data_IF_704829738620
#
_entry.id   IF_704829738620
#
_cell.length_a   1.000
_cell.length_b   1.000
_cell.length_c   1.000
_cell.angle_alpha   90.00
_cell.angle_beta   90.00
_cell.angle_gamma   90.00
#
_symmetry.space_group_name_H-M   'P 1'
#
loop_
_entity.id
_entity.type
_entity.pdbx_description
1 polymer ?
#
# COMPACT_ATOMS: atom_id res chain seq x y z
N UNK A 1 -17.52 4.64 1.47
CA UNK A 1 -17.14 3.40 1.29
C UNK A 1 -16.69 2.77 0.14
N UNK A 2 -17.16 3.38 -1.65
CA UNK A 2 -16.82 2.68 -2.42
C UNK A 2 -15.37 2.71 -2.90
N UNK A 3 -14.71 4.21 -2.28
CA UNK A 3 -12.97 4.12 -2.53
C UNK A 3 -12.52 3.08 -1.24
N UNK A 4 -12.69 2.82 -0.33
CA UNK A 4 -12.25 2.00 0.70
C UNK A 4 -11.93 0.59 0.12
N UNK A 5 -12.92 -0.07 -0.15
CA UNK A 5 -12.77 -1.13 -0.62
C UNK A 5 -11.98 -1.49 -1.86
N UNK A 6 -11.73 0.00 -2.70
CA UNK A 6 -10.84 -0.01 -3.51
C UNK A 6 -9.51 -0.31 -3.54
N UNK A 7 -9.10 0.07 -2.28
CA UNK A 7 -7.81 0.34 -1.38
C UNK A 7 -7.25 -1.22 -1.07
N UNK A 8 -8.33 -1.69 -0.80
CA UNK A 8 -8.36 -3.30 -0.07
C UNK A 8 -7.92 -3.90 -1.35
N UNK A 9 -8.77 -3.64 -2.52
CA UNK A 9 -8.34 -4.71 -3.70
C UNK A 9 -7.34 -4.32 -4.25
N UNK A 10 -6.53 -3.00 -4.33
CA UNK A 10 -5.83 -2.82 -4.66
C UNK A 10 -4.57 -3.12 -4.20
N UNK A 11 -4.87 -3.65 -2.97
CA UNK A 11 -3.45 -3.91 -2.01
C UNK A 11 -3.31 -5.08 -1.81
N UNK A 12 -4.80 -5.78 -2.12
CA UNK A 12 -4.62 -7.54 -2.32
C UNK A 12 -3.70 -8.12 -3.66
N UNK A 13 -4.40 -7.41 -4.85
CA UNK A 13 -4.01 -7.53 -5.83
C UNK A 13 -2.68 -7.34 -6.22
N UNK A 14 -1.87 -6.16 -5.60
CA UNK A 14 -0.53 -6.15 -5.31
C UNK A 14 0.27 -6.72 -5.00
N UNK A 15 -0.52 -7.56 -3.79
CA UNK A 15 0.26 -8.96 -2.87
C UNK A 15 0.35 -10.30 -3.94
N UNK A 16 -0.56 -10.37 -4.51
CA UNK A 16 -0.87 -11.25 -5.24
C UNK A 16 0.12 -11.08 -6.25
N UNK A 17 0.20 -10.46 -7.22
CA UNK A 17 0.82 -9.61 -8.46
C UNK A 17 2.53 -10.35 -8.10
N UNK A 18 2.92 -9.73 -6.77
CA UNK A 18 4.37 -9.63 -6.30
C UNK A 18 5.03 -9.35 -7.50
N UNK A 19 4.87 -8.20 -7.66
CA UNK A 19 5.07 -7.44 -8.89
C UNK A 19 5.62 -6.12 -8.26
N UNK A 20 6.42 -5.16 -8.60
CA UNK A 20 6.76 -3.52 -8.81
C UNK A 20 5.69 -2.98 -8.72
N UNK A 21 5.29 -2.23 -7.49
CA UNK A 21 3.81 -1.50 -7.68
C UNK A 21 4.67 0.52 -7.20
N UNK A 22 3.55 1.11 -7.76
CA UNK A 22 4.14 2.19 -6.76
C UNK A 22 2.97 3.03 -6.22
N UNK A 23 3.12 3.18 -4.65
CA UNK A 23 2.82 3.40 -3.21
C UNK A 23 2.90 5.37 -3.65
N UNK A 24 1.66 5.56 -3.65
CA UNK A 24 1.64 7.13 -3.71
C UNK A 24 1.51 8.17 -2.33
N UNK A 25 2.27 8.42 -1.17
CA UNK A 25 1.76 8.94 -0.25
C UNK A 25 1.40 10.55 -0.36
N UNK A 26 0.34 11.17 1.09
CA UNK A 26 -0.34 11.99 0.75
C UNK A 26 0.89 13.24 0.87
N UNK A 27 2.17 12.85 1.18
CA UNK A 27 3.36 13.75 1.50
C UNK A 27 3.76 14.46 0.10
N UNK A 28 2.93 13.67 -1.45
CA UNK A 28 3.78 13.38 -2.33
C UNK A 28 4.91 12.94 -2.75
N UNK A 29 5.32 11.53 -1.88
CA UNK A 29 6.21 10.96 -2.46
C UNK A 29 6.18 9.55 -3.24
N UNK A 30 6.80 8.73 -4.00
CA UNK A 30 6.31 7.96 -4.33
C UNK A 30 7.58 6.60 -3.82
N UNK A 31 6.78 5.48 -3.76
CA UNK A 31 7.74 4.37 -2.92
C UNK A 31 7.48 3.53 -4.07
N UNK A 32 8.45 3.25 -4.53
CA UNK A 32 8.58 2.13 -5.49
C UNK A 32 9.22 0.83 -5.03
N UNK A 33 8.20 -0.41 -4.87
CA UNK A 33 8.46 -1.53 -4.46
C UNK A 33 7.57 -2.92 -4.53
N UNK A 34 8.45 -3.31 -3.98
CA UNK A 34 7.13 -5.39 -3.70
C UNK A 34 6.84 -4.76 -2.45
N UNK A 35 5.42 -5.44 -2.91
CA UNK A 35 4.66 -5.20 -1.34
C UNK A 35 4.41 -6.73 -1.30
N UNK A 36 5.21 -7.31 0.07
CA UNK A 36 5.40 -8.47 0.52
C UNK A 36 4.73 -8.57 1.97
N UNK A 37 4.35 -7.96 2.33
CA UNK A 37 3.28 -8.13 3.64
C UNK A 37 2.45 -6.59 3.96
N UNK A 38 1.19 -6.93 4.36
CA UNK A 38 0.18 -5.72 4.78
C UNK A 38 -0.95 -5.96 5.96
N UNK A 39 -0.86 -5.66 7.21
CA UNK A 39 -1.49 -5.08 8.31
C UNK A 39 -2.60 -4.58 8.31
N UNK A 40 -3.89 -4.84 7.26
CA UNK A 40 -5.04 -3.95 6.84
C UNK A 40 -6.05 -4.30 7.78
N UNK A 41 -6.86 -2.95 8.22
CA UNK A 41 -8.10 -3.45 8.76
C UNK A 41 -9.00 -2.52 8.44
N UNK A 42 -10.56 -2.83 8.30
CA UNK A 42 -11.50 -1.86 8.31
C UNK A 42 -12.26 -1.67 9.72
N UNK A 43 -12.19 -0.17 10.50
CA UNK A 43 -12.72 0.12 11.48
C UNK A 43 -13.57 1.49 11.68
N UNK A 44 -14.03 1.28 12.09
CA UNK A 44 -15.44 2.61 12.29
C UNK A 44 -15.48 3.05 10.85
N UNK A 45 -15.68 2.56 9.63
CA UNK A 45 -15.52 3.19 7.86
C UNK A 45 -14.31 3.59 7.97
N UNK A 46 -13.10 3.61 8.64
CA UNK A 46 -11.62 4.09 8.43
C UNK A 46 -10.82 2.85 8.13
N UNK A 47 -10.33 2.87 6.77
CA UNK A 47 -8.56 1.88 6.57
C UNK A 47 -8.04 2.18 7.83
N UNK A 48 -7.36 1.11 8.76
CA UNK A 48 -6.37 1.50 8.88
C UNK A 48 -5.48 0.43 8.95
N UNK A 49 -4.24 0.80 9.18
CA UNK A 49 -3.17 -0.72 9.12
C UNK A 49 -1.87 0.02 8.41
N UNK A 50 -1.04 -0.60 8.05
CA UNK A 50 0.15 -0.74 7.33
C UNK A 50 0.04 -1.51 5.91
N UNK A 51 1.07 -1.14 5.32
CA UNK A 51 1.59 -2.11 4.10
C UNK A 51 3.44 -1.90 4.30
N UNK A 52 3.47 -3.38 4.04
CA UNK A 52 5.29 -3.08 4.02
C UNK A 52 5.43 -3.59 2.67
N UNK A 53 6.34 -2.60 2.29
CA UNK A 53 7.15 -2.97 0.90
C UNK A 53 8.62 -3.03 1.05
N UNK A 54 9.35 -3.80 0.18
CA UNK A 54 10.68 -4.11 -0.18
C UNK A 54 11.04 -2.94 -1.60
N UNK A 55 11.58 -1.56 -0.98
CA UNK A 55 12.28 -0.90 -2.28
C UNK A 55 12.82 -1.34 -3.26
N UNK A 56 12.44 -1.18 -4.58
CA UNK A 56 13.37 -2.04 -5.60
C UNK A 56 14.84 -0.91 -6.06
N UNK A 57 15.26 0.18 -4.99
CA UNK A 57 16.30 1.18 -5.61
C UNK A 57 17.36 0.60 -4.33
N UNK A 58 17.10 0.14 -3.30
CA UNK A 58 18.30 0.19 -2.65
C UNK A 58 17.69 -1.95 -1.35
N UNK A 59 16.90 -1.92 -1.94
CA UNK A 59 16.18 -2.89 -1.17
C UNK A 59 15.75 -2.84 0.37
N UNK A 60 15.38 -1.30 0.65
CA UNK A 60 15.42 -1.88 2.14
C UNK A 60 13.83 -1.79 2.41
N UNK A 61 13.58 -2.29 3.52
CA UNK A 61 12.08 -2.46 4.23
C UNK A 61 11.55 -1.09 4.57
N UNK A 62 10.46 -0.80 4.15
CA UNK A 62 9.60 0.46 4.48
C UNK A 62 8.56 -0.12 4.68
N UNK A 63 7.73 0.42 6.12
CA UNK A 63 6.01 0.63 6.32
C UNK A 63 5.00 2.01 6.35
N UNK A 64 4.73 1.61 5.50
CA UNK A 64 3.65 3.06 5.00
C UNK A 64 1.98 2.58 5.45
N UNK A 65 1.83 3.86 6.02
CA UNK A 65 0.53 3.62 7.23
C UNK A 65 -0.77 4.13 5.80
N UNK A 66 -1.81 3.23 5.97
CA UNK A 66 -2.70 3.55 4.90
C UNK A 66 -3.59 4.15 4.55
N UNK A 67 -3.83 5.41 6.04
CA UNK A 67 -4.13 6.85 6.00
C UNK A 67 -3.67 7.34 5.12
N UNK A 68 -2.04 7.42 5.13
CA UNK A 68 -1.03 8.41 4.42
C UNK A 68 -0.83 7.64 2.69
N UNK A 69 -1.69 6.84 2.37
CA UNK A 69 -1.66 6.17 0.90
C UNK A 69 -2.73 7.43 0.36
N UNK A 70 -2.52 7.85 -0.83
CA UNK A 70 -3.24 8.49 -1.65
C UNK A 70 -3.80 7.56 -2.73
N UNK A 71 -2.67 6.29 -3.86
CA UNK A 71 -2.87 5.58 -4.88
C UNK A 71 -1.65 4.24 -4.46
N UNK A 72 -2.27 3.39 -5.57
CA UNK A 72 -1.41 2.11 -5.17
C UNK A 72 -1.62 1.81 -7.00
N UNK A 73 -0.36 1.89 -7.64
CA UNK A 73 -0.36 1.69 -8.87
C UNK A 73 0.32 0.17 -8.91
N UNK A 74 -0.11 -0.91 -9.63
CA UNK A 74 -0.10 -2.50 -10.24
C UNK A 74 0.56 -2.20 -11.24
#
# INVERSE_FOLDING_TARGET
MKSIIKMIDLIEKALAAQKEIIVIDKSGKFNRGILYDHYVRLSADKLRGKVKLRLTQDQSEIEVDVNDILDIQV
#
